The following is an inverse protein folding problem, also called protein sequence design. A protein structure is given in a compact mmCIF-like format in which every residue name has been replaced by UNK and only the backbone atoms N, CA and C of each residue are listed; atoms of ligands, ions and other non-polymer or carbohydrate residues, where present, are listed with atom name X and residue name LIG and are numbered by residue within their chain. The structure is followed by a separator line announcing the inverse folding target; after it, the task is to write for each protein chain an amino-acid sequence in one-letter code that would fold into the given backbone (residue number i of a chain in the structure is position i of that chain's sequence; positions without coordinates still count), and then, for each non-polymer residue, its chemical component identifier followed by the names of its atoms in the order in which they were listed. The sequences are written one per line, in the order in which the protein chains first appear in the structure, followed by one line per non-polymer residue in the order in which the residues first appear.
data_IF_614989583241
#
_entry.id   IF_614989583241
#
_cell.length_a   1.000
_cell.length_b   1.000
_cell.length_c   1.000
_cell.angle_alpha   90.00
_cell.angle_beta   90.00
_cell.angle_gamma   90.00
#
_symmetry.space_group_name_H-M   'P 1'
#
loop_
_entity.id
_entity.type
_entity.pdbx_description
1 polymer ?
#
# COMPACT_ATOMS: atom_id res chain seq x y z
N UNK A 1 -23.45 20.79 19.12
CA UNK A 1 -22.08 22.10 19.48
C UNK A 1 -20.72 21.23 19.42
N UNK A 2 -20.25 21.89 18.03
CA UNK A 2 -18.88 21.85 17.61
C UNK A 2 -17.75 22.11 18.90
N UNK A 3 -16.96 21.93 19.47
CA UNK A 3 -16.01 21.87 20.47
C UNK A 3 -15.16 22.56 19.79
N UNK A 4 -14.72 23.81 19.95
CA UNK A 4 -13.82 25.21 19.46
C UNK A 4 -12.38 24.46 20.07
N UNK A 5 -11.53 24.25 18.51
CA UNK A 5 -10.31 24.02 18.72
C UNK A 5 -9.13 25.10 19.37
N UNK A 6 -8.67 24.48 20.67
CA UNK A 6 -8.02 25.52 21.40
C UNK A 6 -6.43 26.42 20.48
N UNK A 7 -6.49 27.69 20.81
CA UNK A 7 -5.21 28.60 20.58
C UNK A 7 -4.02 27.71 20.25
N UNK A 8 -2.98 26.65 20.88
CA UNK A 8 -2.38 25.68 20.72
C UNK A 8 -2.87 24.62 19.69
N UNK A 9 -3.35 24.28 19.06
CA UNK A 9 -3.98 23.25 18.08
C UNK A 9 -2.82 23.35 17.16
N UNK A 10 -1.42 23.21 17.35
CA UNK A 10 -0.51 23.26 16.42
C UNK A 10 -0.99 22.29 15.03
N UNK A 11 -1.41 22.19 13.88
CA UNK A 11 -1.42 20.99 13.11
C UNK A 11 0.08 20.70 12.71
N UNK A 12 0.35 19.17 13.45
CA UNK A 12 1.74 18.96 12.32
C UNK A 12 1.74 18.50 11.21
N UNK A 13 1.83 19.31 10.18
CA UNK A 13 1.66 19.21 8.79
C UNK A 13 2.25 17.63 8.02
N UNK A 14 2.63 16.94 8.70
CA UNK A 14 3.34 15.54 9.18
C UNK A 14 1.74 14.76 9.28
N UNK A 15 0.57 15.18 10.01
CA UNK A 15 -0.64 14.14 10.59
C UNK A 15 -1.45 14.42 9.31
N UNK A 16 -1.44 15.31 7.78
CA UNK A 16 -1.89 15.33 7.25
C UNK A 16 -1.50 14.80 5.82
N UNK A 17 -0.69 13.99 6.18
CA UNK A 17 -0.22 13.37 4.73
C UNK A 17 0.35 11.83 5.19
N UNK A 18 -0.39 11.21 6.02
CA UNK A 18 -1.20 10.09 6.49
C UNK A 18 -2.26 9.88 5.84
N UNK A 19 -2.46 8.40 5.05
CA UNK A 19 -3.96 7.99 4.58
C UNK A 19 -4.16 6.60 5.43
N UNK A 20 -5.04 5.99 5.69
CA UNK A 20 -5.53 4.85 5.79
C UNK A 20 -5.78 3.81 4.08
N UNK A 21 -4.89 3.07 3.34
CA UNK A 21 -5.03 2.69 2.48
C UNK A 21 -5.04 1.28 2.19
N UNK A 22 -5.83 0.40 1.66
CA UNK A 22 -5.95 -0.72 1.48
C UNK A 22 -4.50 -1.14 0.28
N UNK A 23 -3.91 -2.03 0.74
CA UNK A 23 -2.80 -3.10 -0.09
C UNK A 23 -3.66 -4.62 -0.33
N UNK A 24 -3.18 -4.87 -1.72
CA UNK A 24 -2.91 -6.08 -1.75
C UNK A 24 -1.39 -6.67 -2.29
N UNK A 25 -0.94 -7.63 -1.78
CA UNK A 25 0.02 -8.58 -1.55
C UNK A 25 -0.22 -9.68 -2.41
N UNK A 26 -0.45 -10.15 -4.27
CA UNK A 26 -0.88 -10.82 -4.55
C UNK A 26 0.89 -11.86 -5.09
N UNK A 27 -0.26 -12.88 -5.12
CA UNK A 27 0.75 -14.21 -4.72
C UNK A 27 1.68 -13.97 -3.77
N UNK A 28 1.53 -14.21 -2.20
CA UNK A 28 1.99 -14.23 -1.52
C UNK A 28 2.69 -15.07 -0.58
N UNK A 29 3.64 -15.54 -0.87
CA UNK A 29 4.20 -16.90 -0.06
C UNK A 29 3.72 -17.52 0.83
N UNK A 30 3.09 -18.29 1.19
CA UNK A 30 2.44 -19.13 2.29
C UNK A 30 2.62 -19.15 3.47
N UNK A 31 4.59 -19.19 3.34
CA UNK A 31 4.96 -18.50 4.64
C UNK A 31 5.17 -17.41 5.31
N UNK A 32 4.65 -16.79 4.70
CA UNK A 32 4.56 -14.96 5.01
C UNK A 32 3.12 -14.80 5.69
N UNK A 33 2.22 -15.56 5.46
CA UNK A 33 0.88 -15.28 5.93
C UNK A 33 0.47 -15.46 7.60
N UNK A 34 1.65 -15.65 8.30
CA UNK A 34 1.35 -15.30 9.87
C UNK A 34 1.42 -13.90 10.04
N UNK A 35 1.27 -13.08 11.11
CA UNK A 35 0.64 -12.19 11.25
C UNK A 35 1.83 -11.23 11.41
N UNK A 36 3.29 -11.64 12.36
CA UNK A 36 4.52 -11.09 12.28
C UNK A 36 4.92 -10.92 10.46
N UNK A 37 5.01 -12.11 10.03
CA UNK A 37 5.48 -11.78 8.31
C UNK A 37 4.55 -10.91 7.62
N UNK A 38 3.33 -10.66 7.79
CA UNK A 38 2.58 -9.64 7.40
C UNK A 38 2.91 -8.24 7.36
N UNK A 39 2.88 -8.51 8.96
CA UNK A 39 3.20 -6.25 9.55
C UNK A 39 4.60 -6.22 8.71
N UNK A 40 5.75 -7.14 8.61
CA UNK A 40 6.59 -7.20 8.09
C UNK A 40 6.59 -7.07 6.62
N UNK A 41 5.80 -7.45 5.95
CA UNK A 41 5.66 -7.61 4.22
C UNK A 41 5.08 -6.05 4.06
N UNK A 42 4.21 -5.68 5.09
CA UNK A 42 3.15 -4.43 4.81
C UNK A 42 4.05 -3.11 5.15
N UNK A 43 5.14 -3.34 6.32
CA UNK A 43 5.56 -2.30 6.64
C UNK A 43 6.69 -1.74 5.73
N UNK A 44 6.95 -2.44 4.60
CA UNK A 44 7.73 -2.08 3.40
C UNK A 44 7.07 -1.36 2.79
N UNK A 45 5.63 -0.79 2.84
CA UNK A 45 5.34 -0.03 2.21
C UNK A 45 4.39 1.36 3.19
N UNK A 46 4.37 0.90 4.03
CA UNK A 46 3.79 2.05 5.30
C UNK A 46 3.20 1.40 6.59
N UNK A 47 2.42 1.86 7.65
CA UNK A 47 2.57 1.40 8.58
C UNK A 47 1.33 0.72 8.75
N UNK A 48 1.62 -0.90 9.06
CA UNK A 48 0.22 -2.20 9.01
C UNK A 48 -0.51 -1.35 10.29
N UNK A 49 -2.12 -1.42 9.72
CA UNK A 49 -2.91 -1.10 10.69
C UNK A 49 -3.66 -2.75 11.32
N UNK A 50 -4.23 -3.15 10.11
CA UNK A 50 -5.25 -4.28 10.19
C UNK A 50 -5.51 -5.12 8.59
N UNK A 51 -5.93 -6.79 9.35
CA UNK A 51 -5.80 -6.97 7.54
C UNK A 51 -7.23 -7.46 7.51
N UNK A 52 -8.18 -7.89 6.37
CA UNK A 52 -9.54 -8.35 6.29
C UNK A 52 -9.71 -9.30 6.45
N UNK A 53 -10.83 -9.48 7.08
CA UNK A 53 -11.01 -11.33 7.76
C UNK A 53 -11.00 -12.24 6.77
N UNK A 54 -10.61 -12.24 5.54
CA UNK A 54 -10.40 -12.90 4.27
C UNK A 54 -8.52 -13.30 4.70
N UNK A 55 -8.39 -12.27 4.69
CA UNK A 55 -6.67 -12.95 4.96
C UNK A 55 -6.44 -13.38 6.21
N UNK A 56 -6.98 -12.85 7.31
CA UNK A 56 -7.06 -13.22 8.84
C UNK A 56 -7.48 -15.11 8.66
N UNK A 57 -8.20 -15.24 7.86
CA UNK A 57 -8.42 -16.48 7.96
C UNK A 57 -8.28 -17.10 7.10
N UNK A 58 -7.01 -17.03 6.50
CA UNK A 58 -6.40 -17.26 5.15
C UNK A 58 -7.41 -18.22 4.47
N UNK A 59 -8.34 -17.69 3.99
CA UNK A 59 -9.49 -18.27 3.36
C UNK A 59 -9.40 -17.80 1.66
N UNK A 60 -8.33 -16.93 1.36
CA UNK A 60 -8.14 -16.77 -0.32
C UNK A 60 -7.32 -16.85 -0.03
N UNK A 61 -6.22 -17.50 -1.40
CA UNK A 61 -5.02 -17.74 -1.32
C UNK A 61 -4.60 -16.87 -2.49
N UNK A 62 -5.12 -16.20 -3.29
CA UNK A 62 -5.05 -14.93 -4.46
C UNK A 62 -3.91 -14.30 -3.70
N UNK A 63 -4.46 -13.34 -2.77
CA UNK A 63 -3.27 -11.79 -1.99
C UNK A 63 -3.78 -12.48 -0.91
N UNK A 64 -3.10 -11.08 -0.12
CA UNK A 64 -3.05 -10.78 1.28
C UNK A 64 -3.86 -9.40 1.21
N UNK A 65 -4.75 -9.39 2.08
CA UNK A 65 -5.13 -7.89 2.08
C UNK A 65 -4.61 -7.13 3.30
N UNK A 66 -4.22 -5.64 3.67
CA UNK A 66 -3.47 -5.47 4.72
C UNK A 66 -4.36 -3.66 4.80
N UNK A 67 -4.37 -3.16 5.73
CA UNK A 67 -4.77 -1.90 5.52
C UNK A 67 -3.91 -1.21 5.96
N UNK A 68 -3.02 0.01 5.60
CA UNK A 68 -1.49 0.30 5.83
C UNK A 68 -2.20 1.90 6.51
N UNK A 69 -1.31 2.65 6.85
CA UNK A 69 -1.08 3.95 7.56
C UNK A 69 0.32 4.47 5.96
N UNK A 70 -0.31 5.41 4.82
CA UNK A 70 0.65 5.83 4.01
C UNK A 70 0.77 7.07 3.73
N UNK A 71 2.33 7.55 3.91
CA UNK A 71 2.60 9.14 3.79
C UNK A 71 2.32 9.31 2.37
N UNK A 72 1.59 10.09 1.88
CA UNK A 72 1.75 10.45 0.66
C UNK A 72 2.26 11.61 -0.21
N UNK A 73 3.42 11.85 0.97
CA UNK A 73 4.69 12.64 0.18
C UNK A 73 5.48 11.79 -0.14
N UNK A 74 5.43 10.22 -0.15
CA UNK A 74 6.36 9.39 -0.94
C UNK A 74 5.99 8.95 -2.66
N UNK A 75 6.65 8.37 -3.16
CA UNK A 75 5.94 7.90 -4.24
C UNK A 75 5.48 6.08 -4.01
N UNK A 76 4.66 5.79 -4.03
CA UNK A 76 4.28 4.86 -3.22
C UNK A 76 4.96 3.26 -4.30
N UNK A 77 5.72 2.52 -3.76
CA UNK A 77 6.32 1.21 -3.83
C UNK A 77 5.15 0.13 -4.87
N UNK A 78 5.72 0.12 -6.38
CA UNK A 78 4.75 -0.76 -6.93
C UNK A 78 5.28 -2.60 -6.38
N UNK A 79 6.28 -2.33 -6.03
CA UNK A 79 7.16 -4.22 -5.86
C UNK A 79 8.16 -3.62 -4.79
N UNK A 80 8.85 -4.65 -4.40
CA UNK A 80 9.80 -4.46 -3.17
C UNK A 80 10.45 -6.05 -3.02
N UNK A 81 11.82 -6.48 -3.05
CA UNK A 81 12.60 -7.62 -2.41
C UNK A 81 11.90 -8.09 -1.29
N UNK A 82 11.66 -9.28 -1.48
CA UNK A 82 11.29 -10.16 -0.18
C UNK A 82 12.51 -11.68 -0.15
N UNK A 83 12.74 -11.87 1.32
CA UNK A 83 13.73 -13.11 0.98
C UNK A 83 12.92 -14.14 2.03
N UNK A 84 12.86 -15.15 0.77
CA UNK A 84 11.82 -16.08 1.70
C UNK A 84 12.60 -17.21 2.28
N UNK A 85 12.14 -17.66 3.35
CA UNK A 85 12.64 -18.86 4.08
C UNK A 85 13.75 -19.98 3.37
N UNK A 86 13.40 -19.95 2.03
CA UNK A 86 14.26 -20.86 1.38
C UNK A 86 15.82 -20.33 0.87
N UNK A 87 16.15 -18.82 1.27
CA UNK A 87 16.92 -17.93 1.02
C UNK A 87 16.77 -17.31 -0.31
N UNK A 88 15.41 -17.75 -0.78
CA UNK A 88 15.56 -17.15 -2.49
C UNK A 88 14.68 -16.07 -1.98
N UNK A 89 15.22 -14.72 -3.01
CA UNK A 89 14.83 -13.32 -3.12
C UNK A 89 13.61 -13.37 -4.11
N UNK A 90 12.31 -12.92 -3.74
CA UNK A 90 11.55 -12.54 -4.91
C UNK A 90 11.02 -10.95 -4.75
N UNK A 91 10.67 -10.66 -6.25
CA UNK A 91 10.37 -9.29 -5.84
C UNK A 91 8.67 -9.25 -5.64
N UNK A 92 8.01 -8.80 -4.51
CA UNK A 92 6.77 -8.74 -4.08
C UNK A 92 6.03 -7.85 -5.11
N UNK A 93 5.08 -8.38 -5.40
CA UNK A 93 3.96 -6.74 -6.11
C UNK A 93 3.28 -6.48 -5.24
N UNK A 94 2.98 -5.01 -5.33
CA UNK A 94 1.77 -4.74 -4.17
C UNK A 94 0.61 -3.47 -5.44
N UNK A 95 -0.43 -3.76 -4.90
CA UNK A 95 -1.52 -3.41 -5.48
C UNK A 95 -2.50 -2.59 -4.53
N UNK A 96 -1.97 -0.90 -4.85
CA UNK A 96 -3.25 -0.43 -4.15
C UNK A 96 -4.64 -0.33 -4.62
N UNK A 97 -5.61 -0.62 -3.39
CA UNK A 97 -7.00 -1.02 -3.80
C UNK A 97 -7.21 0.82 -3.90
N UNK A 98 -8.42 1.47 -4.82
CA UNK A 98 -9.09 2.78 -4.75
C UNK A 98 -10.43 2.39 -4.59
N UNK A 99 -10.89 2.42 -2.87
CA UNK A 99 -12.12 2.40 -2.64
C UNK A 99 -12.46 3.89 -2.00
N UNK A 100 -12.78 4.46 -2.58
CA UNK A 100 -13.96 5.89 -2.30
C UNK A 100 -13.10 6.73 -1.53
N UNK A 101 -11.93 6.72 -0.91
CA UNK A 101 -11.21 7.74 -0.09
C UNK A 101 -10.81 8.43 -0.93
N UNK A 102 -10.96 8.40 -2.38
CA UNK A 102 -10.68 9.82 -3.31
C UNK A 102 -11.47 10.95 -3.72
N UNK A 103 -12.68 10.86 -2.29
CA UNK A 103 -13.29 12.39 -2.71
C UNK A 103 -12.52 13.23 -1.64
N UNK A 104 -12.40 12.75 0.06
CA UNK A 104 -12.25 13.47 1.14
C UNK A 104 -10.40 13.75 0.16
N UNK A 105 -9.23 13.12 -0.43
CA UNK A 105 -8.28 13.47 -0.53
C UNK A 105 -8.17 14.51 -1.68
N UNK A 106 -9.48 14.41 -2.38
CA UNK A 106 -8.90 15.25 -3.45
C UNK A 106 -9.57 16.66 -2.93
N UNK A 107 -10.08 17.10 -1.63
CA UNK A 107 -10.70 18.17 -1.14
C UNK A 107 -9.43 19.08 -0.74
N UNK A 108 -8.11 18.21 0.37
CA UNK A 108 -6.95 18.67 1.21
C UNK A 108 -6.30 19.25 0.07
N UNK A 109 -5.59 18.19 -1.23
CA UNK A 109 -4.70 18.44 -1.92
C UNK A 109 -4.86 17.92 -3.48
N UNK A 110 -4.90 19.18 -4.47
CA UNK A 110 -5.48 18.93 -5.73
C UNK A 110 -4.14 17.74 -6.19
N UNK A 111 -5.45 16.99 -6.31
CA UNK A 111 -5.78 15.54 -7.49
C UNK A 111 -4.25 14.72 -6.87
N UNK A 112 -4.59 13.82 -5.64
CA UNK A 112 -3.28 13.01 -5.52
C UNK A 112 -3.83 11.33 -6.08
N UNK A 113 -5.00 10.93 -6.64
CA UNK A 113 -5.74 10.09 -7.17
C UNK A 113 -5.49 9.91 -8.73
N UNK A 114 -4.85 11.07 -9.47
CA UNK A 114 -4.52 10.86 -10.47
C UNK A 114 -3.19 10.54 -10.34
N UNK A 115 -2.28 10.33 -8.90
CA UNK A 115 -1.07 10.64 -9.02
C UNK A 115 -0.80 8.76 -9.29
N UNK A 116 -1.29 8.21 -8.08
CA UNK A 116 -1.28 7.16 -8.26
C UNK A 116 -1.48 6.24 -8.73
N UNK A 117 -2.57 6.23 -9.82
CA UNK A 117 -3.71 5.67 -11.09
C UNK A 117 -2.77 5.82 -12.32
N UNK A 118 -2.45 7.03 -12.76
CA UNK A 118 -1.08 7.83 -13.43
C UNK A 118 0.30 7.17 -13.37
N UNK A 119 0.52 7.20 -11.97
CA UNK A 119 1.81 6.53 -12.25
C UNK A 119 2.02 4.81 -12.68
N UNK A 120 1.36 3.94 -11.49
CA UNK A 120 0.86 2.49 -11.86
C UNK A 120 0.53 2.32 -13.35
N UNK A 121 -0.36 3.16 -14.01
CA UNK A 121 -0.17 2.95 -15.58
C UNK A 121 1.02 3.60 -16.63
N UNK A 122 1.45 4.69 -16.25
CA UNK A 122 3.27 5.00 -17.11
C UNK A 122 3.94 3.73 -16.16
N UNK A 123 4.14 3.20 -15.30
CA UNK A 123 5.01 2.35 -14.45
C UNK A 123 5.13 1.00 -14.99
N UNK A 124 3.35 0.64 -14.95
CA UNK A 124 3.18 -0.67 -15.51
C UNK A 124 3.09 -1.23 -16.96
N UNK A 125 3.21 -0.12 -17.32
CA UNK A 125 3.67 -0.02 -18.90
C UNK A 125 5.31 -0.71 -19.44
N UNK A 126 6.16 0.56 -18.57
CA UNK A 126 7.56 -0.23 -18.53
C UNK A 126 8.20 -1.70 -18.29
N UNK A 127 7.23 -2.06 -17.31
CA UNK A 127 7.27 -3.94 -16.37
C UNK A 127 7.32 -4.58 -17.50
N UNK A 128 5.82 -4.48 -18.62
CA UNK A 128 5.47 -5.39 -19.97
C UNK A 128 6.76 -5.26 -20.62
N UNK A 129 7.00 -4.11 -21.27
CA UNK A 129 7.97 -3.63 -22.09
C UNK A 129 9.30 -4.34 -22.20
N UNK A 130 9.71 -4.75 -20.90
CA UNK A 130 10.80 -5.48 -20.47
C UNK A 130 10.94 -6.90 -20.98
N UNK A 131 9.86 -7.47 -21.67
CA UNK A 131 9.78 -9.36 -21.97
C UNK A 131 9.70 -9.02 -22.75
N UNK A 132 10.40 -8.48 -23.98
CA UNK A 132 10.24 -8.83 -25.41
C UNK A 132 11.94 -8.27 -25.99
N UNK A 133 12.89 -8.04 -25.44
CA UNK A 133 13.80 -8.64 -26.19
C UNK A 133 14.75 -10.02 -25.80
N UNK A 134 14.76 -10.90 -25.87
CA UNK A 134 15.80 -12.09 -26.06
C UNK A 134 15.09 -13.37 -27.63
N UNK A 135 15.85 -12.60 -28.69
CA UNK A 135 15.72 -13.65 -29.76
C UNK A 135 16.92 -12.67 -30.63
#
# INVERSE_FOLDING_TARGET
MLKSLSEDFSFDDDEFLKIPIWVKFPNLHMKLWNEEAMSETASMVGVPLSTDKVTQDRSNHLYARVLIEFYVSQPPPLSFPIRLPSRKVVNQTVVYETSQTSVSIAKNMGTTHLFVRNWQLKNGKRLTKKRKKRE
#
